data_IF_300955093171
#
_entry.id   IF_300955093171
#
_cell.length_a   1.000
_cell.length_b   1.000
_cell.length_c   1.000
_cell.angle_alpha   90.00
_cell.angle_beta   90.00
_cell.angle_gamma   90.00
#
_symmetry.space_group_name_H-M   'P 1'
#
loop_
_entity.id
_entity.type
_entity.pdbx_description
1 polymer ?
#
# COMPACT_ATOMS: atom_id res chain seq x y z
N UNK A 1 8.38 -13.31 10.89
CA UNK A 1 8.44 -11.93 10.33
C UNK A 1 8.16 -11.07 11.57
N UNK A 2 8.70 -10.27 11.64
CA UNK A 2 7.86 -8.91 12.72
C UNK A 2 7.31 -7.61 12.04
N UNK A 3 6.22 -7.82 13.03
CA UNK A 3 4.81 -7.61 13.41
C UNK A 3 5.05 -5.92 12.31
N UNK A 4 6.31 -5.14 13.32
CA UNK A 4 6.26 -3.62 12.40
C UNK A 4 6.56 -4.06 11.17
N UNK A 5 7.60 -4.63 10.21
CA UNK A 5 7.77 -5.08 9.39
C UNK A 5 6.44 -5.48 8.10
N UNK A 6 5.85 -6.83 8.47
CA UNK A 6 4.88 -6.88 7.84
C UNK A 6 3.52 -5.28 7.80
N UNK A 7 3.39 -4.84 8.85
CA UNK A 7 2.35 -3.67 9.16
C UNK A 7 2.98 -2.42 7.70
N UNK A 8 4.29 -2.50 8.20
CA UNK A 8 5.05 -1.09 7.18
C UNK A 8 5.05 -1.79 5.79
N UNK A 9 5.30 -2.57 5.09
CA UNK A 9 5.27 -3.61 4.01
C UNK A 9 3.75 -3.24 3.03
N UNK A 10 2.89 -3.86 4.45
CA UNK A 10 1.44 -3.93 3.49
C UNK A 10 0.53 -2.42 3.16
N UNK A 11 1.17 -1.58 4.28
CA UNK A 11 0.96 -0.25 4.09
C UNK A 11 0.98 0.84 3.32
N UNK A 12 2.75 0.21 2.88
CA UNK A 12 3.83 0.76 1.56
C UNK A 12 2.66 -0.13 0.25
N UNK A 13 2.93 -0.85 -0.14
CA UNK A 13 1.86 -2.33 -1.32
C UNK A 13 0.66 -1.36 -1.42
N UNK A 14 0.08 -1.13 -0.45
CA UNK A 14 -1.38 -0.87 -0.61
C UNK A 14 -1.19 0.81 -0.93
N UNK A 15 -0.84 1.85 -0.58
CA UNK A 15 -0.03 2.75 -1.21
C UNK A 15 0.55 2.71 -2.79
N UNK A 16 1.30 2.47 -3.34
CA UNK A 16 1.38 1.83 -4.70
C UNK A 16 0.53 1.51 -5.14
N UNK A 17 -0.19 0.52 -4.64
CA UNK A 17 -0.99 -0.09 -5.25
C UNK A 17 -2.30 1.33 -5.57
N UNK A 18 -2.80 2.29 -5.25
CA UNK A 18 -3.85 3.62 -5.40
C UNK A 18 -4.43 3.31 -4.40
N UNK A 19 -4.88 2.72 -3.59
CA UNK A 19 -5.71 2.63 -2.20
C UNK A 19 -5.28 4.18 -1.35
N UNK A 20 -6.61 4.74 -1.10
CA UNK A 20 -6.87 6.06 -0.65
C UNK A 20 -5.74 5.98 1.14
N UNK A 21 -6.50 5.24 1.55
CA UNK A 21 -5.70 4.57 2.74
C UNK A 21 -4.58 3.72 2.70
N UNK A 22 -3.77 3.62 4.07
CA UNK A 22 -2.27 2.59 4.40
C UNK A 22 -3.34 1.57 5.17
N UNK A 23 -3.10 0.54 4.50
CA UNK A 23 -3.55 -0.76 4.94
C UNK A 23 -2.48 -0.74 6.33
N UNK A 24 -3.19 -1.74 6.75
CA UNK A 24 -2.66 -2.33 8.20
C UNK A 24 -3.50 -3.76 8.23
N UNK A 25 -2.48 -4.82 9.13
CA UNK A 25 -2.96 -5.92 9.10
C UNK A 25 -4.17 -6.35 10.47
N UNK A 26 -4.76 -5.28 10.78
CA UNK A 26 -5.76 -4.78 11.42
C UNK A 26 -6.93 -4.54 10.86
N UNK A 27 -6.92 -4.17 9.34
CA UNK A 27 -8.10 -4.11 8.48
C UNK A 27 -8.27 -5.41 8.27
N UNK A 28 -7.71 -6.34 7.63
CA UNK A 28 -7.68 -7.87 7.66
C UNK A 28 -8.99 -8.18 8.62
N UNK A 29 -8.09 -8.18 9.73
CA UNK A 29 -9.22 -8.66 10.88
C UNK A 29 -10.52 -8.25 10.93
N UNK A 30 -10.51 -6.96 10.67
CA UNK A 30 -12.20 -5.68 10.69
C UNK A 30 -12.42 -6.15 9.85
N UNK A 31 -12.29 -6.45 8.83
CA UNK A 31 -13.34 -7.02 7.05
C UNK A 31 -13.60 -8.32 7.80
N UNK A 32 -13.10 -9.39 8.09
CA UNK A 32 -12.82 -10.59 8.51
C UNK A 32 -13.91 -11.25 9.43
N UNK A 33 -13.92 -9.77 11.26
CA UNK A 33 -14.77 -9.36 11.94
C UNK A 33 -16.40 -9.03 11.38
N UNK A 34 -16.67 -8.19 10.52
CA UNK A 34 -16.78 -7.19 9.86
C UNK A 34 -18.27 -8.51 9.23
N UNK A 35 -17.42 -9.17 8.23
CA UNK A 35 -18.17 -10.46 7.40
C UNK A 35 -18.84 -11.49 8.56
N UNK A 36 -18.06 -11.57 9.54
CA UNK A 36 -19.00 -12.70 10.66
C UNK A 36 -20.62 -12.11 11.07
N UNK A 37 -20.03 -10.80 11.39
CA UNK A 37 -21.41 -9.85 11.86
C UNK A 37 -22.33 -9.58 11.08
N UNK A 38 -22.15 -9.12 9.79
CA UNK A 38 -23.17 -9.20 8.99
C UNK A 38 -23.79 -9.97 8.00
N UNK A 39 -23.39 -11.43 8.33
CA UNK A 39 -24.25 -12.79 7.45
C UNK A 39 -24.74 -13.77 8.63
N UNK A 40 -24.26 -13.68 9.79
CA UNK A 40 -24.33 -14.34 10.81
C UNK A 40 -25.19 -13.75 11.89
N UNK A 41 -25.96 -13.03 11.53
CA UNK A 41 -26.84 -11.92 12.50
C UNK A 41 -27.44 -13.04 13.84
N UNK A 42 -27.14 -13.95 14.25
CA UNK A 42 -27.06 -14.73 15.52
C UNK A 42 -25.88 -15.11 15.96
N UNK A 43 -24.38 -14.53 15.78
CA UNK A 43 -23.39 -15.80 15.99
C UNK A 43 -23.14 -15.07 17.76
N UNK A 44 -23.15 -16.26 18.43
CA UNK A 44 -23.07 -15.50 19.50
C UNK A 44 -21.26 -15.42 20.00
N UNK A 45 -21.27 -13.88 20.82
CA UNK A 45 -19.47 -12.83 20.58
C UNK A 45 -18.60 -14.02 21.11
N UNK A 46 -19.10 -15.59 21.86
CA UNK A 46 -18.17 -16.12 22.43
C UNK A 46 -17.58 -17.31 20.98
N UNK A 47 -18.16 -17.08 19.70
CA UNK A 47 -17.21 -17.69 18.57
C UNK A 47 -17.13 -16.67 17.60
N UNK A 48 -17.41 -15.55 17.83
CA UNK A 48 -16.77 -13.85 17.32
C UNK A 48 -15.19 -13.74 18.01
N UNK A 49 -15.37 -14.22 19.08
CA UNK A 49 -14.38 -14.49 20.27
C UNK A 49 -12.95 -15.46 19.96
N UNK A 50 -13.41 -16.88 19.36
CA UNK A 50 -12.82 -17.79 18.84
C UNK A 50 -12.80 -17.52 18.16
N UNK A 51 -13.14 -17.12 17.04
CA UNK A 51 -12.86 -17.26 15.56
C UNK A 51 -11.83 -15.59 15.49
N UNK A 52 -11.61 -14.94 16.34
CA UNK A 52 -10.92 -14.02 16.63
C UNK A 52 -9.36 -13.86 17.53
N UNK A 53 -9.40 -14.96 17.99
CA UNK A 53 -8.31 -14.99 19.02
C UNK A 53 -7.57 -16.51 18.35
N UNK A 54 -6.93 -16.25 18.08
CA UNK A 54 -5.79 -17.36 17.38
C UNK A 54 -5.54 -19.03 18.12
N UNK A 55 -6.49 -19.50 18.32
CA UNK A 55 -6.21 -20.80 18.38
C UNK A 55 -6.19 -21.62 17.08
N UNK A 56 -4.48 -21.92 17.11
CA UNK A 56 -4.30 -22.44 15.78
C UNK A 56 -4.71 -23.66 15.03
N UNK A 57 -5.71 -24.86 16.22
CA UNK A 57 -6.22 -25.88 15.29
C UNK A 57 -7.42 -25.44 14.50
N UNK A 58 -7.92 -24.62 14.40
CA UNK A 58 -9.34 -24.43 13.79
C UNK A 58 -9.64 -23.71 12.60
N UNK A 59 -8.71 -23.96 11.10
CA UNK A 59 -9.35 -23.45 10.12
C UNK A 59 -11.04 -23.84 9.97
N UNK A 60 -11.48 -23.09 10.32
CA UNK A 60 -12.91 -23.25 9.87
C UNK A 60 -13.42 -22.98 8.54
N UNK A 61 -13.95 -23.68 7.92
CA UNK A 61 -14.20 -23.20 6.40
C UNK A 61 -15.19 -22.35 6.40
N UNK A 62 -14.64 -21.70 4.94
CA UNK A 62 -15.24 -20.60 4.35
C UNK A 62 -16.57 -21.06 3.38
N UNK A 63 -17.59 -21.30 4.19
CA UNK A 63 -19.23 -21.83 3.03
C UNK A 63 -19.07 -20.59 2.38
N UNK A 64 -19.91 -20.83 1.55
CA UNK A 64 -20.35 -20.01 0.09
C UNK A 64 -21.02 -19.01 0.70
N UNK A 65 -21.79 -18.69 1.65
CA UNK A 65 -22.49 -17.59 2.20
C UNK A 65 -21.18 -16.29 2.56
N UNK A 66 -20.17 -16.85 3.27
CA UNK A 66 -19.18 -15.98 4.03
C UNK A 66 -18.15 -15.41 2.53
N UNK A 67 -18.34 -16.07 1.22
CA UNK A 67 -17.54 -15.42 0.34
C UNK A 67 -18.67 -14.11 0.00
N UNK A 68 -19.45 -14.25 0.07
CA UNK A 68 -20.81 -13.17 -0.04
C UNK A 68 -19.91 -11.60 0.39
N UNK A 69 -19.53 -11.83 1.61
CA UNK A 69 -18.69 -10.53 2.39
C UNK A 69 -17.62 -10.03 2.60
N UNK A 70 -16.57 -11.02 1.85
CA UNK A 70 -15.58 -11.27 0.92
C UNK A 70 -15.44 -10.27 -0.56
N UNK A 71 -16.83 -10.56 -1.23
CA UNK A 71 -16.92 -9.47 -2.63
C UNK A 71 -17.69 -8.68 -1.91
N UNK A 72 -18.55 -8.19 -0.63
CA UNK A 72 -18.58 -6.51 -0.22
C UNK A 72 -17.57 -5.94 0.17
N UNK A 73 -16.93 -7.09 0.71
CA UNK A 73 -15.39 -6.14 1.57
C UNK A 73 -14.55 -5.70 -0.04
N UNK A 74 -14.02 -6.35 -0.56
CA UNK A 74 -13.13 -6.14 -2.26
C UNK A 74 -14.47 -4.93 -2.90
N UNK A 75 -15.27 -5.22 -2.66
CA UNK A 75 -16.14 -4.22 -3.77
C UNK A 75 -16.04 -2.97 -3.14
N UNK A 76 -16.06 -2.46 -1.47
CA UNK A 76 -15.78 -1.09 -1.30
C UNK A 76 -14.74 -1.12 -1.15
N UNK A 77 -13.74 -1.64 -1.08
CA UNK A 77 -12.09 -1.49 -1.45
C UNK A 77 -11.89 -1.05 -2.92
N UNK A 78 -12.70 -1.58 -3.89
CA UNK A 78 -12.30 -1.11 -5.38
C UNK A 78 -12.73 0.06 -5.26
N UNK A 79 -13.90 0.49 -4.45
CA UNK A 79 -14.39 1.93 -4.64
C UNK A 79 -13.05 3.16 -4.37
N UNK A 80 -12.57 2.82 -3.29
CA UNK A 80 -11.19 3.21 -2.54
C UNK A 80 -10.22 2.98 -3.30
N UNK A 81 -10.01 2.45 -4.79
CA UNK A 81 -8.70 2.49 -5.52
C UNK A 81 -9.10 3.03 -6.67
N UNK A 82 -7.86 3.84 -6.63
CA UNK A 82 -7.64 4.28 -7.57
C UNK A 82 -6.12 4.46 -8.22
N UNK A 83 -5.31 3.39 -9.29
CA UNK A 83 -4.34 3.18 -9.29
C UNK A 83 -3.73 4.31 -9.63
N UNK A 84 -4.13 5.10 -10.54
CA UNK A 84 -3.32 7.04 -10.84
C UNK A 84 -2.76 7.96 -9.45
N UNK A 85 -3.68 6.92 -8.58
CA UNK A 85 -3.44 7.66 -6.87
C UNK A 85 -2.01 6.90 -6.41
N UNK A 86 -0.98 6.47 -6.80
CA UNK A 86 0.23 5.95 -6.12
C UNK A 86 0.86 6.61 -5.25
N UNK A 87 1.61 6.30 -4.48
CA UNK A 87 2.56 6.58 -3.12
C UNK A 87 3.05 7.84 -3.94
N UNK A 88 3.52 8.01 -4.90
CA UNK A 88 4.28 9.04 -5.40
C UNK A 88 3.55 10.08 -6.41
N UNK A 89 2.41 10.12 -6.18
CA UNK A 89 1.59 10.62 -7.30
C UNK A 89 1.68 12.40 -6.97
N UNK A 90 2.72 13.11 -6.60
CA UNK A 90 2.42 14.28 -6.38
C UNK A 90 3.65 14.71 -7.57
N UNK A 91 2.66 15.69 -8.24
CA UNK A 91 3.57 16.53 -9.48
C UNK A 91 4.86 17.00 -9.53
N UNK A 92 5.76 16.83 -10.27
CA UNK A 92 7.20 17.84 -9.52
C UNK A 92 6.67 19.52 -9.68
N UNK A 93 6.01 19.78 -10.48
CA UNK A 93 5.67 21.13 -10.48
C UNK A 93 4.74 21.57 -8.78
N UNK A 94 4.32 20.57 -8.39
CA UNK A 94 3.95 20.78 -7.01
C UNK A 94 4.63 21.19 -5.99
N UNK A 95 6.13 20.04 -6.05
CA UNK A 95 7.20 19.64 -5.66
C UNK A 95 7.90 21.54 -5.70
N UNK A 96 8.41 22.00 -7.07
CA UNK A 96 9.10 23.18 -6.71
C UNK A 96 8.12 24.26 -6.69
N UNK A 97 6.81 24.43 -6.22
CA UNK A 97 5.67 25.53 -5.61
C UNK A 97 6.19 25.51 -4.55
N UNK A 98 6.25 24.29 -3.52
CA UNK A 98 6.72 24.34 -2.04
C UNK A 98 7.03 25.24 -1.84
N UNK A 99 7.03 26.18 -0.30
CA UNK A 99 7.64 27.54 0.13
C UNK A 99 8.85 26.69 0.56
N UNK A 100 10.08 26.66 1.07
CA UNK A 100 10.88 26.39 2.02
C UNK A 100 10.32 26.71 3.46
N UNK A 101 11.14 25.36 4.05
CA UNK A 101 10.25 25.17 5.48
C UNK A 101 11.54 26.53 6.29
N UNK A 102 10.32 27.58 6.95
CA UNK A 102 11.48 28.31 7.80
C UNK A 102 12.37 27.72 8.63
N UNK A 103 11.54 26.57 9.49
CA UNK A 103 12.75 25.70 10.51
C UNK A 103 14.05 24.76 9.84
N UNK A 104 13.71 24.30 8.55
CA UNK A 104 14.43 23.77 8.04
C UNK A 104 15.68 24.49 7.60
N UNK A 105 15.59 25.84 6.95
CA UNK A 105 16.09 26.93 6.60
C UNK A 105 16.98 27.18 7.75
N UNK A 106 16.58 27.80 9.05
CA UNK A 106 17.29 28.12 10.14
C UNK A 106 17.88 27.19 10.73
N UNK A 107 17.77 25.76 10.88
CA UNK A 107 18.89 24.63 11.03
C UNK A 107 20.08 24.96 10.22
N UNK A 108 19.83 24.94 8.32
CA UNK A 108 21.08 24.88 7.68
C UNK A 108 21.46 26.10 7.52
N UNK A 109 21.09 27.56 8.10
CA UNK A 109 22.32 28.31 8.60
C UNK A 109 22.88 27.84 9.83
N UNK A 110 22.63 27.71 10.84
CA UNK A 110 23.45 26.97 11.91
C UNK A 110 23.95 26.00 11.79
N UNK A 111 24.41 25.14 10.84
CA UNK A 111 24.52 23.81 10.15
C UNK A 111 25.68 24.72 9.32
N UNK A 112 25.42 25.56 8.92
CA UNK A 112 26.29 26.35 7.76
C UNK A 112 27.71 26.84 8.43
N UNK A 113 27.35 27.81 9.39
CA UNK A 113 27.99 28.77 10.38
C UNK A 113 28.78 27.94 11.27
N UNK A 114 28.31 26.53 12.03
CA UNK A 114 28.89 26.24 12.94
C UNK A 114 30.09 24.77 11.96
N UNK A 115 29.96 24.48 10.49
CA UNK A 115 30.80 24.28 9.84
C UNK A 115 31.85 25.19 9.12
N UNK A 116 31.49 26.23 9.12
CA UNK A 116 32.54 27.90 8.90
C UNK A 116 32.96 27.19 8.00
N UNK A 117 32.30 26.59 6.48
CA UNK A 117 33.10 26.39 5.27
C UNK A 117 34.24 25.10 5.19
N UNK A 118 34.40 24.06 6.74
CA UNK A 118 35.26 22.85 6.15
C UNK A 118 34.34 21.84 6.12
N UNK A 119 34.95 20.94 4.80
CA UNK A 119 34.37 20.15 4.59
C UNK A 119 34.52 18.76 5.49
N UNK A 120 35.72 18.31 6.07
CA UNK A 120 35.98 17.66 6.97
C UNK A 120 35.55 18.35 8.34
N UNK A 121 34.97 17.04 9.03
CA UNK A 121 34.12 17.81 10.22
C UNK A 121 35.37 17.00 11.54
N UNK A 122 36.20 15.76 11.35
CA UNK A 122 37.00 15.22 12.34
C UNK A 122 37.76 16.50 12.75
N UNK A 123 37.82 16.59 14.22
CA UNK A 123 38.46 17.36 14.81
C UNK A 123 37.83 19.07 14.77
N UNK A 124 36.84 18.99 14.55
CA UNK A 124 35.72 20.46 15.15
C UNK A 124 35.34 20.09 15.89
N UNK A 125 35.45 21.36 17.37
CA UNK A 125 34.32 21.44 18.51
C UNK A 125 33.17 21.13 18.28
N UNK A 126 32.38 21.22 17.77
CA UNK A 126 31.02 21.09 17.17
C UNK A 126 30.71 19.69 16.31
N UNK A 127 31.46 19.18 16.19
CA UNK A 127 31.21 17.86 15.16
C UNK A 127 30.05 16.84 15.28
N UNK A 128 29.23 16.94 16.94
CA UNK A 128 28.44 16.41 17.35
C UNK A 128 27.23 16.45 17.38
N UNK A 129 27.00 18.07 17.83
CA UNK A 129 26.31 19.03 17.18
C UNK A 129 25.94 19.47 15.56
N UNK A 130 26.93 19.13 14.52
CA UNK A 130 26.90 18.78 13.23
C UNK A 130 25.97 17.91 12.62
N UNK A 131 26.32 16.55 13.40
CA UNK A 131 26.00 15.31 13.18
C UNK A 131 24.12 15.52 13.63
N UNK A 132 23.85 15.60 14.71
CA UNK A 132 22.64 15.79 15.04
C UNK A 132 22.07 16.38 14.34
N UNK A 133 22.51 17.82 14.06
CA UNK A 133 21.71 19.17 13.02
C UNK A 133 21.36 18.46 11.34
N UNK A 134 22.18 17.55 11.11
CA UNK A 134 22.31 16.94 9.88
C UNK A 134 21.15 15.93 10.27
N UNK A 135 21.13 15.34 10.71
CA UNK A 135 19.88 14.45 11.23
C UNK A 135 18.74 14.68 11.45
N UNK A 136 18.54 15.98 11.76
CA UNK A 136 17.40 16.50 12.21
C UNK A 136 16.63 16.92 11.23
N UNK A 137 17.82 17.69 10.24
CA UNK A 137 17.15 18.46 9.08
C UNK A 137 16.75 17.06 7.87
N UNK A 138 17.54 16.17 8.05
CA UNK A 138 16.79 15.00 6.92
C UNK A 138 15.40 14.36 7.57
N UNK A 139 15.33 14.19 9.29
CA UNK A 139 14.21 13.83 9.36
C UNK A 139 13.05 14.45 9.22
N UNK A 140 13.56 15.99 9.63
CA UNK A 140 12.66 17.12 9.21
C UNK A 140 11.85 16.85 7.46
N UNK A 141 12.84 16.98 6.26
CA UNK A 141 12.46 17.13 5.25
C UNK A 141 11.50 15.84 4.95
N UNK A 142 12.50 14.63 4.91
CA UNK A 142 11.43 13.85 4.88
C UNK A 142 9.73 13.32 5.76
N UNK A 143 9.72 14.01 6.86
CA UNK A 143 8.59 13.74 7.63
C UNK A 143 7.46 15.08 6.45
N UNK A 144 8.23 16.20 6.35
CA UNK A 144 7.12 17.25 5.35
C UNK A 144 6.90 16.82 4.20
N UNK A 145 8.18 16.01 3.62
CA UNK A 145 7.76 15.03 1.94
C UNK A 145 6.55 13.79 2.00
N UNK A 146 5.97 13.51 3.41
CA UNK A 146 5.50 11.88 3.85
C UNK A 146 4.14 13.39 3.95
N UNK A 147 4.63 14.58 4.84
CA UNK A 147 3.32 15.00 5.05
C UNK A 147 1.94 16.04 3.45
N UNK A 148 3.23 16.31 3.04
CA UNK A 148 2.76 16.47 1.30
C UNK A 148 2.38 15.93 0.57
N UNK A 149 3.08 14.98 0.72
CA UNK A 149 2.21 13.33 -0.26
C UNK A 149 0.66 13.00 0.57
N UNK A 150 0.68 12.56 1.64
CA UNK A 150 -0.21 12.74 2.36
C UNK A 150 -1.71 13.73 2.46
N UNK A 151 -1.51 15.20 2.40
CA UNK A 151 -2.45 16.09 2.10
C UNK A 151 -2.97 16.10 0.50
N UNK A 152 -2.16 15.80 -0.27
CA UNK A 152 -2.16 15.80 -1.62
C UNK A 152 -2.94 14.61 -2.24
N UNK A 153 -2.61 13.62 -1.67
CA UNK A 153 -3.72 12.44 -1.96
C UNK A 153 -4.74 12.63 -1.10
N UNK A 154 -5.22 13.10 0.02
CA UNK A 154 -6.50 13.14 0.73
C UNK A 154 -7.27 14.56 -0.23
N UNK A 155 -6.46 15.33 -0.77
CA UNK A 155 -7.40 16.56 -1.72
C UNK A 155 -7.87 15.77 -2.93
N UNK A 156 -7.00 14.85 -3.70
CA UNK A 156 -7.11 13.95 -4.76
C UNK A 156 -8.31 13.21 -4.72
N UNK A 157 -8.33 12.06 -3.85
CA UNK A 157 -9.55 11.11 -3.51
C UNK A 157 -10.76 11.77 -2.59
N UNK A 158 -10.92 13.48 -2.25
CA UNK A 158 -11.94 13.88 -1.71
C UNK A 158 -12.73 14.93 -2.86
N UNK A 159 -11.54 15.35 -3.77
CA UNK A 159 -12.06 16.16 -5.28
C UNK A 159 -12.10 15.42 -6.57
N UNK A 160 -11.93 13.81 -6.14
CA UNK A 160 -11.74 13.25 -7.46
C UNK A 160 -12.97 13.03 -8.32
N UNK A 161 -14.07 13.15 -7.71
CA UNK A 161 -15.59 12.78 -8.19
C UNK A 161 -15.77 14.16 -8.80
N UNK A 162 -15.73 15.05 -8.21
CA UNK A 162 -15.98 16.43 -8.48
C UNK A 162 -15.15 16.72 -9.94
N UNK A 163 -13.77 16.40 -10.05
CA UNK A 163 -12.81 16.94 -11.24
C UNK A 163 -13.17 16.15 -12.65
N UNK A 164 -13.57 14.83 -12.11
CA UNK A 164 -14.18 13.72 -13.01
C UNK A 164 -15.99 14.32 -13.60
N UNK A 165 -16.42 14.65 -12.79
CA UNK A 165 -17.84 15.94 -13.52
C UNK A 165 -16.96 16.84 -14.24
N UNK A 166 -16.64 17.66 -14.22
CA UNK A 166 -16.08 18.60 -14.63
C UNK A 166 -15.12 18.51 -15.76
N UNK A 167 -14.17 17.44 -15.93
CA UNK A 167 -13.94 16.97 -16.92
C UNK A 167 -14.64 16.18 -18.00
N UNK A 168 -15.78 15.49 -17.76
CA UNK A 168 -16.84 15.09 -18.41
C UNK A 168 -17.93 15.94 -19.31
N UNK A 169 -18.24 16.95 -18.36
CA UNK A 169 -18.67 18.54 -18.91
C UNK A 169 -17.99 19.28 -19.75
N UNK A 170 -16.73 19.14 -20.08
CA UNK A 170 -15.56 19.69 -20.74
C UNK A 170 -15.84 19.02 -21.95
N UNK A 171 -15.74 18.15 -22.08
CA UNK A 171 -15.17 16.72 -23.56
C UNK A 171 -13.86 16.50 -23.57
N UNK A 172 -13.22 16.24 -22.00
CA UNK A 172 -12.16 15.70 -21.90
C UNK A 172 -11.97 14.43 -21.68
N UNK A 173 -11.56 13.62 -22.19
CA UNK A 173 -11.30 12.23 -22.13
C UNK A 173 -10.79 11.84 -20.85
N UNK A 174 -11.31 10.92 -19.92
CA UNK A 174 -10.68 10.45 -18.76
C UNK A 174 -9.03 10.04 -19.50
N UNK A 175 -8.35 9.91 -18.07
CA UNK A 175 -6.81 9.57 -18.34
C UNK A 175 -7.06 8.21 -18.93
N UNK A 176 -6.32 7.17 -19.75
CA UNK A 176 -6.21 5.64 -20.32
C UNK A 176 -5.92 5.61 -18.76
N UNK A 177 -6.18 4.42 -17.71
CA UNK A 177 -5.56 3.98 -17.13
C UNK A 177 -4.89 2.61 -17.56
N UNK A 178 -3.52 2.64 -17.98
CA UNK A 178 -2.65 1.80 -18.08
C UNK A 178 -1.94 0.86 -17.28
N UNK A 179 -2.58 -0.04 -16.85
CA UNK A 179 -2.13 -1.06 -16.24
C UNK A 179 -0.41 -1.59 -15.64
N UNK A 180 -0.11 -1.33 -14.94
CA UNK A 180 1.51 -1.07 -14.50
C UNK A 180 2.00 -2.53 -15.04
N UNK A 181 2.75 -2.38 -15.78
CA UNK A 181 3.82 -3.89 -16.29
C UNK A 181 4.31 -4.43 -14.91
N UNK A 182 3.88 -5.61 -14.65
CA UNK A 182 4.01 -6.49 -13.53
C UNK A 182 5.95 -7.29 -13.96
N UNK A 183 6.69 -6.58 -13.20
CA UNK A 183 8.13 -6.96 -13.39
C UNK A 183 8.44 -8.15 -12.54
N UNK A 184 8.25 -9.35 -12.36
CA UNK A 184 7.95 -10.48 -11.32
C UNK A 184 9.81 -11.30 -11.57
N UNK A 185 10.85 -11.13 -10.77
CA UNK A 185 11.68 -11.90 -10.69
C UNK A 185 12.04 -13.55 -10.79
N UNK A 186 10.80 -13.82 -10.32
CA UNK A 186 10.44 -15.00 -10.15
C UNK A 186 9.81 -15.85 -11.21
N UNK A 187 10.18 -16.45 -12.14
CA UNK A 187 9.16 -16.98 -13.09
C UNK A 187 8.37 -18.17 -12.52
N UNK A 188 8.00 -18.39 -11.94
CA UNK A 188 6.74 -19.33 -10.94
C UNK A 188 6.01 -18.31 -10.43
N UNK A 189 6.28 -16.89 -10.34
CA UNK A 189 5.28 -15.87 -9.74
C UNK A 189 4.55 -15.34 -10.93
N UNK A 190 5.40 -15.03 -11.90
CA UNK A 190 4.78 -14.42 -13.59
C UNK A 190 3.87 -15.71 -13.86
N UNK A 191 4.20 -17.18 -14.11
CA UNK A 191 3.55 -18.32 -14.32
C UNK A 191 2.28 -18.12 -13.55
N UNK A 192 1.83 -17.56 -12.22
CA UNK A 192 0.93 -17.94 -11.73
C UNK A 192 0.19 -16.39 -11.72
N UNK A 193 0.97 -15.54 -11.94
CA UNK A 193 0.09 -14.23 -12.30
C UNK A 193 -0.78 -14.36 -13.33
N UNK A 194 -0.13 -14.54 -14.75
CA UNK A 194 -0.63 -15.15 -16.07
C UNK A 194 -2.02 -16.05 -16.20
N UNK A 195 -2.03 -17.02 -14.54
CA UNK A 195 -2.92 -18.39 -14.80
C UNK A 195 -4.31 -17.64 -14.33
N UNK A 196 -4.02 -16.60 -13.19
CA UNK A 196 -5.02 -16.46 -12.04
C UNK A 196 -5.54 -15.11 -12.82
N UNK A 197 -4.65 -14.12 -13.14
CA UNK A 197 -5.42 -12.63 -13.62
C UNK A 197 -5.49 -12.87 -14.99
N UNK A 198 -5.05 -13.56 -16.05
CA UNK A 198 -5.53 -13.61 -17.13
C UNK A 198 -6.32 -15.04 -17.56
N UNK A 199 -7.70 -15.31 -16.87
CA UNK A 199 -8.42 -16.20 -17.29
C UNK A 199 -9.36 -15.88 -18.34
N UNK A 200 -9.02 -16.54 -19.36
CA UNK A 200 -10.11 -16.86 -20.68
C UNK A 200 -11.75 -17.59 -20.68
N UNK A 201 -12.49 -16.41 -20.83
CA UNK A 201 -14.24 -16.92 -20.33
C UNK A 201 -14.72 -18.15 -20.99
N UNK A 202 -13.76 -18.55 -21.81
CA UNK A 202 -14.20 -20.05 -22.11
C UNK A 202 -13.29 -21.56 -22.24
N UNK A 203 -12.68 -21.68 -20.63
CA UNK A 203 -12.20 -22.91 -20.42
C UNK A 203 -13.46 -23.82 -20.05
N UNK A 204 -13.15 -25.04 -20.56
CA UNK A 204 -13.62 -26.44 -20.14
C UNK A 204 -13.35 -26.76 -18.88
N UNK A 205 -13.80 -27.58 -18.25
CA UNK A 205 -14.05 -28.03 -16.86
C UNK A 205 -12.46 -28.60 -16.45
N UNK A 206 -12.20 -29.60 -17.79
CA UNK A 206 -11.04 -30.36 -17.38
C UNK A 206 -9.99 -28.96 -17.50
N UNK A 207 -9.89 -27.89 -18.41
CA UNK A 207 -8.87 -26.80 -18.55
C UNK A 207 -8.85 -26.48 -17.18
N UNK A 208 -9.98 -25.85 -16.45
CA UNK A 208 -10.21 -25.73 -15.56
C UNK A 208 -9.29 -26.29 -14.22
N UNK A 209 -9.50 -27.75 -13.89
CA UNK A 209 -8.89 -28.26 -13.73
C UNK A 209 -7.35 -28.54 -13.41
N UNK A 210 -7.52 -28.79 -14.59
CA UNK A 210 -5.48 -28.60 -14.99
C UNK A 210 -4.89 -27.61 -14.28
N UNK A 211 -5.83 -26.16 -14.66
CA UNK A 211 -5.27 -24.99 -14.82
C UNK A 211 -4.86 -24.87 -12.83
N UNK A 212 -5.76 -25.65 -11.97
CA UNK A 212 -6.05 -25.03 -10.68
C UNK A 212 -4.52 -26.47 -10.17
N UNK A 213 -4.84 -27.20 -10.41
CA UNK A 213 -3.25 -28.36 -10.45
C UNK A 213 -1.91 -27.63 -10.71
N UNK A 214 -1.88 -26.99 -11.51
CA UNK A 214 -0.95 -26.32 -12.23
C UNK A 214 -0.44 -25.11 -10.92
N UNK A 215 -1.61 -24.33 -10.88
CA UNK A 215 -1.30 -22.96 -9.79
C UNK A 215 -1.00 -23.39 -8.47
N UNK A 216 -1.40 -24.71 -7.98
CA UNK A 216 -1.01 -26.00 -6.57
C UNK A 216 0.58 -26.02 -6.72
N UNK A 217 1.10 -26.41 -7.63
CA UNK A 217 2.04 -27.24 -8.21
C UNK A 217 3.45 -25.87 -8.16
N UNK A 218 2.59 -24.87 -8.60
CA UNK A 218 3.60 -23.30 -8.72
C UNK A 218 3.45 -22.90 -7.02
N UNK A 219 2.32 -22.86 -7.00
CA UNK A 219 2.55 -22.37 -4.85
C UNK A 219 3.27 -23.06 -4.44
N UNK A 220 3.90 -24.68 -4.23
CA UNK A 220 4.19 -25.57 -3.72
C UNK A 220 5.40 -25.20 -3.59
N UNK A 221 6.05 -24.62 -5.15
CA UNK A 221 7.22 -24.12 -5.76
C UNK A 221 7.88 -23.39 -5.10
N UNK A 222 6.86 -21.81 -5.53
CA UNK A 222 7.29 -20.66 -4.64
C UNK A 222 7.57 -20.46 -3.01
N UNK A 223 6.54 -21.15 -2.31
CA UNK A 223 7.09 -21.11 -1.13
C UNK A 223 8.34 -21.90 -0.69
N UNK A 224 9.07 -22.23 -1.06
CA UNK A 224 10.69 -23.42 -1.41
C UNK A 224 11.20 -22.17 -1.85
N UNK A 225 11.10 -20.56 -2.23
CA UNK A 225 11.63 -19.86 -2.86
C UNK A 225 11.78 -18.30 -1.81
N UNK A 226 12.51 -17.70 -1.80
CA UNK A 226 12.02 -16.01 -1.38
C UNK A 226 13.03 -15.24 -2.32
N UNK A 227 12.27 -14.20 -2.75
CA UNK A 227 12.79 -12.86 -3.36
C UNK A 227 13.67 -12.61 -2.72
N UNK A 228 15.03 -12.27 -3.09
CA UNK A 228 16.11 -11.59 -2.25
C UNK A 228 16.30 -10.33 -2.93
N UNK A 229 15.47 -9.32 -2.72
CA UNK A 229 15.86 -8.12 -2.94
C UNK A 229 16.99 -7.71 -2.06
#
# INVERSE_FOLDING_TARGET
MAYAKLRDDMGEQSLNAGFEERWTPKFWRRGAGNAVNDHLGDVPDSIRDQMMRHDPNQNTFLEEEKQIQLFKLFAYVSILWDPRAMRDMVPEDVWSNLPLDPEISELEVLRAELKGGQYRLVGNKHETKICQLTYTISLKRTNRDKLVVKKYRKDYFYNGPTRDIERQQGGQEEDEYIEPKLDLDIPERAQLAELLCHQPEHWSEEQISKARVEVIDLYAALCKKKETV
#
